data_IF_760950368928
#
_entry.id   IF_760950368928
#
_cell.length_a   1.000
_cell.length_b   1.000
_cell.length_c   1.000
_cell.angle_alpha   90.00
_cell.angle_beta   90.00
_cell.angle_gamma   90.00
#
_symmetry.space_group_name_H-M   'P 1'
#
loop_
_entity.id
_entity.type
_entity.pdbx_description
1 polymer ?
#
# COMPACT_ATOMS: atom_id res chain seq x y z
N UNK A 1 9.04 4.80 15.47
CA UNK A 1 7.54 4.61 16.23
C UNK A 1 7.43 5.24 17.32
N UNK A 2 7.12 6.83 17.22
CA UNK A 2 6.92 7.39 18.33
C UNK A 2 5.81 6.64 19.11
N UNK A 3 6.23 6.56 20.15
CA UNK A 3 4.98 5.79 21.63
C UNK A 3 4.03 7.26 21.37
N UNK A 4 2.90 7.07 20.71
CA UNK A 4 2.29 7.92 20.84
C UNK A 4 1.33 8.32 22.03
N UNK A 5 1.43 9.35 22.71
CA UNK A 5 1.12 9.75 24.16
C UNK A 5 -0.21 9.93 23.97
N UNK A 6 -1.25 9.80 23.05
CA UNK A 6 -2.28 10.37 23.31
C UNK A 6 -3.78 9.74 23.94
N UNK A 7 -2.92 7.59 24.30
CA UNK A 7 -4.15 7.29 25.05
C UNK A 7 -3.20 7.33 26.46
N UNK A 8 -2.68 8.32 26.77
CA UNK A 8 -1.70 8.48 27.84
C UNK A 8 -1.94 9.99 28.83
N UNK A 9 -2.61 11.20 27.64
CA UNK A 9 -2.54 12.30 28.35
C UNK A 9 -4.07 12.47 28.02
N UNK A 10 -4.92 13.35 28.95
CA UNK A 10 -5.89 13.42 29.10
C UNK A 10 -5.87 14.51 30.84
N UNK A 11 -6.58 15.38 30.53
CA UNK A 11 -6.99 16.27 31.34
C UNK A 11 -8.40 17.03 31.68
N UNK A 12 -8.93 17.86 32.62
CA UNK A 12 -10.35 17.86 32.78
C UNK A 12 -10.16 19.45 32.33
N UNK A 13 -11.23 20.20 32.02
CA UNK A 13 -11.43 22.10 32.07
C UNK A 13 -12.89 22.43 32.59
N UNK A 14 -12.76 23.33 33.75
CA UNK A 14 -14.06 24.03 34.16
C UNK A 14 -14.52 25.00 33.38
N UNK A 15 -13.75 25.16 32.26
CA UNK A 15 -14.05 26.63 31.01
C UNK A 15 -15.30 26.35 30.93
N UNK A 16 -16.01 27.44 30.55
CA UNK A 16 -17.11 27.40 30.05
C UNK A 16 -17.48 28.53 28.74
N UNK A 17 -18.29 28.51 28.15
CA UNK A 17 -18.60 28.70 26.66
C UNK A 17 -17.71 28.41 25.74
N UNK A 18 -17.74 29.31 24.83
CA UNK A 18 -17.51 28.83 23.19
C UNK A 18 -16.07 29.33 23.14
N UNK A 19 -15.09 29.92 23.85
CA UNK A 19 -13.65 30.68 24.24
C UNK A 19 -12.86 29.77 23.97
N UNK A 20 -11.84 30.69 23.03
CA UNK A 20 -10.45 30.03 22.44
C UNK A 20 -9.63 29.45 23.57
N UNK A 21 -9.24 30.19 24.54
CA UNK A 21 -8.58 29.85 25.59
C UNK A 21 -9.15 28.58 26.49
N UNK A 22 -8.70 27.35 26.91
CA UNK A 22 -8.97 26.73 28.10
C UNK A 22 -8.35 26.80 29.51
N UNK A 23 -8.52 26.72 30.32
CA UNK A 23 -7.84 25.75 31.81
C UNK A 23 -7.71 24.07 32.23
N UNK A 24 -6.58 23.63 31.69
CA UNK A 24 -6.66 22.80 32.51
C UNK A 24 -6.40 22.12 33.53
N UNK A 25 -6.80 21.16 34.17
CA UNK A 25 -6.45 20.23 35.32
C UNK A 25 -6.18 19.10 35.42
N UNK A 26 -5.29 18.69 35.92
CA UNK A 26 -4.89 17.19 36.33
C UNK A 26 -6.25 15.89 36.28
N UNK A 27 -6.16 15.32 35.59
CA UNK A 27 -6.97 13.83 35.78
C UNK A 27 -6.25 12.64 36.16
N UNK A 28 -6.67 12.20 37.52
CA UNK A 28 -5.53 11.09 37.91
C UNK A 28 -5.47 9.75 36.86
N UNK A 29 -4.24 9.18 36.81
CA UNK A 29 -3.52 8.07 35.91
C UNK A 29 -3.37 8.53 34.37
N UNK A 30 -3.09 9.45 33.89
CA UNK A 30 -2.97 10.41 32.61
C UNK A 30 -1.53 11.46 33.14
N UNK A 31 -0.88 11.43 32.39
CA UNK A 31 -0.16 12.53 32.35
C UNK A 31 -0.21 13.80 31.80
N UNK A 32 0.34 15.02 31.90
CA UNK A 32 -0.30 15.91 31.44
C UNK A 32 0.26 16.62 30.22
N UNK A 33 -0.71 17.52 29.51
CA UNK A 33 -0.29 18.16 28.28
C UNK A 33 0.92 19.03 28.28
N UNK A 34 0.96 19.72 29.65
CA UNK A 34 2.70 20.24 30.01
C UNK A 34 3.48 19.07 29.94
N UNK A 35 3.67 18.29 29.91
CA UNK A 35 4.90 16.69 29.77
C UNK A 35 5.01 16.79 28.27
N UNK A 36 4.17 17.04 27.06
CA UNK A 36 4.02 16.56 25.58
C UNK A 36 4.94 17.68 25.08
N UNK A 37 5.26 18.62 25.69
CA UNK A 37 5.78 20.06 25.05
C UNK A 37 6.19 21.18 25.42
N UNK A 38 6.24 22.30 25.13
CA UNK A 38 6.58 23.32 25.79
C UNK A 38 5.43 24.68 25.09
N UNK A 39 5.40 25.30 25.58
CA UNK A 39 4.44 26.61 25.10
C UNK A 39 4.54 27.07 23.49
N UNK A 40 3.48 26.93 23.11
CA UNK A 40 3.50 26.75 21.39
C UNK A 40 3.94 25.59 20.32
N UNK A 41 3.78 24.75 21.34
CA UNK A 41 3.13 23.37 20.42
C UNK A 41 2.24 22.95 20.26
N UNK A 42 2.38 22.59 19.02
CA UNK A 42 0.77 22.12 18.28
C UNK A 42 0.41 20.84 18.75
N UNK A 43 -0.78 20.24 19.12
CA UNK A 43 -1.45 19.50 19.85
C UNK A 43 -2.43 19.00 18.64
N UNK A 44 -2.97 18.20 18.35
CA UNK A 44 -4.15 17.44 18.00
C UNK A 44 -4.98 17.16 19.35
N UNK A 45 -5.82 17.49 20.01
CA UNK A 45 -6.87 17.21 20.58
C UNK A 45 -8.14 16.92 20.32
N UNK A 46 -8.46 16.21 21.96
CA UNK A 46 -10.18 15.91 21.46
C UNK A 46 -10.71 16.20 22.53
N UNK A 47 -11.96 17.05 22.87
CA UNK A 47 -12.99 17.36 24.25
C UNK A 47 -14.17 16.72 23.61
N UNK A 48 -14.23 16.57 25.11
CA UNK A 48 -15.69 15.60 25.02
C UNK A 48 -16.51 16.62 26.23
N UNK A 49 -17.66 17.04 26.40
CA UNK A 49 -18.91 17.79 27.12
C UNK A 49 -20.07 17.65 27.24
N UNK A 50 -20.22 16.66 27.81
CA UNK A 50 -21.64 15.78 27.56
C UNK A 50 -22.48 14.78 26.50
N UNK A 51 -22.63 15.22 25.99
CA UNK A 51 -22.58 14.34 24.19
C UNK A 51 -22.15 15.33 23.14
N UNK A 52 -21.79 16.25 23.43
CA UNK A 52 -20.68 16.95 22.57
C UNK A 52 -19.06 17.06 22.30
N UNK A 53 -18.95 16.54 21.08
CA UNK A 53 -17.39 16.36 21.00
C UNK A 53 -17.24 17.69 19.97
N UNK A 54 -15.06 17.66 20.23
CA UNK A 54 -15.16 18.68 19.18
C UNK A 54 -13.20 18.11 18.85
N UNK A 55 -12.87 17.59 17.99
CA UNK A 55 -11.68 17.05 17.73
C UNK A 55 -10.97 18.20 17.08
N UNK A 56 -9.75 19.19 17.40
CA UNK A 56 -8.84 20.06 16.58
C UNK A 56 -7.52 20.32 17.39
N UNK A 57 -6.99 21.01 16.16
CA UNK A 57 -5.51 21.62 16.89
C UNK A 57 -5.54 22.89 17.67
N UNK A 58 -4.31 22.64 18.28
CA UNK A 58 -4.38 23.85 19.62
C UNK A 58 -3.11 24.05 20.23
N UNK A 59 -2.73 25.20 20.30
CA UNK A 59 -1.59 25.49 20.80
C UNK A 59 -1.32 25.39 22.20
N UNK A 60 -0.63 24.35 23.47
CA UNK A 60 -0.05 25.07 24.43
C UNK A 60 0.12 26.19 24.89
N UNK A 61 -0.56 26.70 25.95
CA UNK A 61 -0.16 28.08 26.64
C UNK A 61 0.75 27.73 27.45
N UNK A 62 0.99 29.05 28.09
CA UNK A 62 1.54 28.69 29.53
C UNK A 62 0.54 28.93 30.89
N UNK A 63 0.68 28.63 31.69
CA UNK A 63 -0.50 28.50 33.15
C UNK A 63 -1.20 27.33 32.92
N UNK A 64 -0.76 26.33 32.11
CA UNK A 64 -1.51 24.56 32.00
C UNK A 64 -2.58 25.04 31.30
N UNK A 65 -2.71 25.77 30.24
CA UNK A 65 -3.82 25.91 29.24
C UNK A 65 -3.37 25.76 27.55
N UNK A 66 -4.79 25.27 27.26
CA UNK A 66 -4.45 25.08 25.74
C UNK A 66 -5.67 26.49 24.97
N UNK A 67 -4.99 26.66 23.69
CA UNK A 67 -5.98 27.34 22.95
C UNK A 67 -6.59 26.69 21.77
N UNK A 68 -7.62 26.58 21.30
CA UNK A 68 -8.33 25.76 20.98
C UNK A 68 -8.53 26.19 19.31
N UNK A 69 -7.34 26.43 18.59
CA UNK A 69 -7.04 27.39 17.43
C UNK A 69 -7.68 26.62 16.17
N UNK A 70 -8.02 25.70 15.89
CA UNK A 70 -9.16 24.92 14.63
C UNK A 70 -9.30 23.80 15.29
N UNK A 71 -10.95 24.06 15.26
CA UNK A 71 -11.73 22.61 15.28
C UNK A 71 -11.57 22.09 13.90
N UNK A 72 -11.90 21.04 13.72
CA UNK A 72 -11.24 19.89 12.65
C UNK A 72 -12.62 19.21 12.77
N UNK A 73 -13.13 18.79 13.14
CA UNK A 73 -14.53 18.40 13.28
C UNK A 73 -15.37 18.74 14.80
N UNK A 74 -16.30 18.44 14.58
CA UNK A 74 -17.67 18.74 16.04
C UNK A 74 -18.31 17.60 15.38
N UNK A 75 -19.13 17.14 16.93
CA UNK A 75 -20.11 16.05 17.14
C UNK A 75 -20.68 17.64 18.15
N UNK A 76 -21.99 17.71 18.01
CA UNK A 76 -23.00 18.90 18.61
C UNK A 76 -24.54 18.32 18.69
N UNK A 77 -24.70 17.39 19.30
CA UNK A 77 -26.14 17.12 19.62
C UNK A 77 -26.54 15.75 18.90
N UNK A 78 -25.48 15.36 18.40
CA UNK A 78 -25.40 14.12 17.59
C UNK A 78 -25.17 14.13 16.38
N UNK A 79 -24.91 15.60 15.48
CA UNK A 79 -24.44 16.10 14.79
C UNK A 79 -23.17 16.38 13.98
N UNK A 80 -22.61 15.16 13.35
CA UNK A 80 -21.26 15.43 12.90
C UNK A 80 -20.88 16.67 11.77
N UNK A 81 -20.33 17.42 12.27
CA UNK A 81 -19.58 18.79 11.35
C UNK A 81 -18.10 18.30 10.88
N UNK A 82 -17.47 18.51 9.71
CA UNK A 82 -16.42 18.10 9.27
C UNK A 82 -15.88 19.62 8.25
N UNK A 83 -17.20 20.26 7.88
CA UNK A 83 -16.88 20.97 6.80
C UNK A 83 -16.90 22.43 7.19
N UNK A 84 -17.39 22.77 8.17
CA UNK A 84 -17.44 24.15 8.82
C UNK A 84 -17.31 24.02 10.40
N UNK A 85 -16.64 23.36 11.28
CA UNK A 85 -16.80 23.30 12.55
C UNK A 85 -15.80 24.49 13.43
N UNK A 86 -17.00 24.64 14.27
CA UNK A 86 -17.05 25.67 15.26
C UNK A 86 -16.71 25.57 16.80
N UNK A 87 -16.31 25.75 17.73
CA UNK A 87 -15.76 25.68 18.57
C UNK A 87 -17.30 25.41 19.69
N UNK A 88 -17.53 24.22 20.10
CA UNK A 88 -18.21 23.41 21.16
C UNK A 88 -18.42 24.54 22.18
N UNK A 89 -19.77 24.78 22.52
CA UNK A 89 -20.08 25.24 23.81
C UNK A 89 -19.77 24.22 25.35
N UNK A 90 -18.31 24.39 25.82
CA UNK A 90 -18.07 24.13 26.79
C UNK A 90 -19.30 24.42 27.91
N UNK A 91 -19.75 23.03 28.75
CA UNK A 91 -20.59 23.22 30.43
C UNK A 91 -19.78 22.19 31.52
N UNK A 92 -20.12 23.04 32.75
CA UNK A 92 -19.45 21.96 33.26
C UNK A 92 -18.12 21.60 33.75
N UNK A 93 -17.98 20.52 33.99
CA UNK A 93 -16.54 19.70 33.32
C UNK A 93 -16.34 19.24 32.14
N UNK A 94 -15.46 19.27 31.59
CA UNK A 94 -15.26 18.40 30.03
C UNK A 94 -13.88 18.11 30.13
N UNK A 95 -13.44 16.74 29.52
CA UNK A 95 -12.30 16.13 29.74
C UNK A 95 -11.94 16.28 28.45
N UNK A 96 -10.34 16.48 28.40
CA UNK A 96 -9.55 16.86 27.06
C UNK A 96 -8.70 16.08 27.21
N UNK A 97 -8.13 15.49 26.01
CA UNK A 97 -7.19 14.68 25.69
C UNK A 97 -6.48 15.02 24.41
N UNK A 98 -5.27 14.46 24.23
CA UNK A 98 -4.49 14.55 23.22
C UNK A 98 -4.64 13.22 21.84
N UNK A 99 -5.19 13.44 20.52
CA UNK A 99 -5.71 12.64 19.59
C UNK A 99 -4.12 11.96 18.51
N UNK A 100 -4.21 10.83 18.08
CA UNK A 100 -3.40 10.89 17.61
C UNK A 100 -2.93 11.40 15.92
N UNK A 101 -1.46 11.92 15.94
CA UNK A 101 -1.12 13.34 15.12
C UNK A 101 -0.83 12.38 13.74
N UNK A 102 -1.12 13.49 12.78
CA UNK A 102 -1.04 13.27 11.14
C UNK A 102 0.34 12.69 11.06
N UNK A 103 1.09 12.78 11.89
CA UNK A 103 2.55 11.82 11.77
C UNK A 103 2.64 10.56 12.39
N UNK A 104 1.55 10.29 13.31
CA UNK A 104 2.22 8.80 13.23
C UNK A 104 0.09 8.60 12.05
N UNK A 105 -0.29 9.06 11.12
CA UNK A 105 -0.59 8.58 9.94
C UNK A 105 -0.17 8.21 9.26
N UNK A 106 0.87 9.24 9.01
CA UNK A 106 2.10 9.40 8.28
C UNK A 106 3.30 8.34 8.13
N UNK A 107 3.44 8.00 9.23
CA UNK A 107 4.59 6.66 10.16
C UNK A 107 3.75 5.68 9.85
N UNK A 108 3.15 5.41 9.69
CA UNK A 108 1.95 3.91 9.65
C UNK A 108 2.08 3.65 8.04
N UNK A 109 1.64 4.71 7.24
CA UNK A 109 1.55 5.24 5.81
C UNK A 109 3.05 4.47 5.38
N UNK A 110 4.03 5.41 5.71
CA UNK A 110 5.28 5.19 5.37
C UNK A 110 5.94 3.61 5.57
N UNK A 111 5.44 3.52 6.72
CA UNK A 111 5.83 2.04 7.34
C UNK A 111 5.14 0.72 6.44
N UNK A 112 3.65 0.93 6.08
CA UNK A 112 3.60 0.27 5.51
C UNK A 112 3.46 -0.01 3.68
N UNK A 113 4.55 1.49 3.36
CA UNK A 113 4.83 1.63 2.22
C UNK A 113 6.65 0.91 2.62
N UNK A 114 7.16 0.78 3.23
CA UNK A 114 8.60 0.16 3.70
C UNK A 114 8.25 -1.11 3.60
N UNK A 115 7.43 -2.42 4.17
CA UNK A 115 7.03 -3.14 4.07
C UNK A 115 6.22 -3.73 2.92
N UNK A 116 6.07 -3.42 1.92
CA UNK A 116 6.00 -3.56 0.59
C UNK A 116 4.97 -4.44 0.46
N UNK A 117 3.62 -3.96 1.50
CA UNK A 117 2.08 -4.58 1.25
C UNK A 117 1.31 -3.38 1.13
N UNK A 118 1.25 -3.37 -0.04
CA UNK A 118 0.52 -2.29 -0.77
C UNK A 118 0.25 -2.70 -2.19
N UNK A 119 -0.06 -3.56 -2.42
CA UNK A 119 -0.97 -4.19 -3.59
C UNK A 119 -0.47 -4.08 -5.38
N UNK A 120 0.17 -3.44 -5.42
CA UNK A 120 0.54 -3.35 -6.86
C UNK A 120 2.06 -3.69 -7.36
N UNK A 121 2.69 -3.90 -8.26
CA UNK A 121 3.94 -3.97 -9.09
C UNK A 121 5.26 -3.54 -8.38
N UNK A 122 5.67 -4.13 -7.67
CA UNK A 122 6.95 -3.82 -6.72
C UNK A 122 7.94 -3.76 -7.88
N UNK A 123 8.31 -1.91 -7.96
CA UNK A 123 9.66 -1.96 -8.43
C UNK A 123 10.77 -1.88 -7.36
N UNK A 124 11.63 -3.04 -7.40
CA UNK A 124 13.28 -3.09 -6.38
C UNK A 124 13.97 -2.76 -6.95
N UNK A 125 14.39 -1.87 -7.07
CA UNK A 125 15.69 -0.96 -8.18
C UNK A 125 17.18 -1.28 -6.76
N UNK A 126 17.18 -2.22 -5.93
CA UNK A 126 18.45 -2.04 -4.98
C UNK A 126 18.34 -3.78 -5.45
N UNK A 127 19.81 -4.37 -4.72
CA UNK A 127 20.30 -5.94 -4.89
C UNK A 127 18.95 -6.33 -3.82
N UNK A 128 18.49 -7.34 -4.48
CA UNK A 128 17.00 -8.65 -3.92
C UNK A 128 18.21 -9.80 -4.10
N UNK A 129 17.90 -10.75 -2.69
CA UNK A 129 18.31 -11.87 -2.55
C UNK A 129 16.53 -12.61 -2.22
N UNK A 130 16.13 -13.74 -2.84
CA UNK A 130 15.13 -14.27 -2.71
C UNK A 130 15.77 -15.72 -1.96
N UNK A 131 15.31 -16.33 -0.98
CA UNK A 131 15.66 -17.76 -0.55
C UNK A 131 14.83 -18.56 -1.37
N UNK A 132 13.32 -18.43 -2.10
CA UNK A 132 12.93 -19.43 -3.16
C UNK A 132 11.51 -18.07 -3.78
N UNK A 133 11.67 -18.54 -5.41
CA UNK A 133 10.55 -18.22 -6.24
C UNK A 133 9.79 -18.96 -6.62
N UNK A 134 8.09 -18.32 -6.06
CA UNK A 134 7.05 -19.49 -7.06
C UNK A 134 6.52 -18.29 -8.42
N UNK A 135 7.35 -19.29 -9.89
CA UNK A 135 6.56 -18.76 -10.39
C UNK A 135 4.59 -19.04 -10.83
N UNK A 136 3.70 -18.16 -11.09
CA UNK A 136 2.24 -18.38 -12.06
C UNK A 136 3.24 -19.66 -12.93
N UNK A 137 2.35 -20.75 -12.54
CA UNK A 137 2.08 -21.41 -13.88
C UNK A 137 0.51 -21.08 -14.65
N UNK A 138 0.94 -21.18 -16.12
CA UNK A 138 -0.35 -21.22 -16.89
C UNK A 138 -0.53 -22.05 -18.22
N UNK A 139 -1.74 -22.73 -18.12
CA UNK A 139 -2.21 -23.74 -19.13
C UNK A 139 -2.31 -22.81 -20.18
N UNK A 140 -1.89 -22.78 -21.52
CA UNK A 140 -1.85 -21.79 -22.29
C UNK A 140 -3.30 -22.07 -23.62
N UNK A 141 -3.85 -21.96 -23.02
CA UNK A 141 -5.48 -22.13 -24.14
C UNK A 141 -5.31 -21.47 -25.48
N UNK A 142 -5.24 -20.17 -25.33
CA UNK A 142 -5.41 -19.45 -26.70
C UNK A 142 -3.85 -19.77 -27.45
N UNK A 143 -3.35 -18.54 -27.83
CA UNK A 143 -2.18 -18.86 -28.55
C UNK A 143 -1.28 -17.36 -28.78
N UNK A 144 -1.84 -16.39 -27.48
CA UNK A 144 -1.04 -15.39 -27.35
C UNK A 144 -0.31 -15.84 -25.86
N UNK A 145 1.13 -15.63 -25.98
CA UNK A 145 1.92 -16.06 -25.08
C UNK A 145 2.28 -15.24 -24.41
N UNK A 146 2.22 -14.46 -23.24
CA UNK A 146 1.70 -13.46 -22.15
C UNK A 146 2.21 -13.59 -21.09
N UNK A 147 3.46 -13.43 -20.34
CA UNK A 147 3.55 -13.21 -19.22
C UNK A 147 2.77 -12.36 -17.96
N UNK A 148 2.13 -11.91 -18.04
CA UNK A 148 0.74 -11.67 -17.11
C UNK A 148 -0.01 -12.26 -16.89
N UNK A 149 -0.09 -13.88 -17.66
CA UNK A 149 -0.95 -15.07 -17.37
C UNK A 149 0.16 -15.92 -16.45
N UNK A 150 1.13 -15.81 -16.73
CA UNK A 150 2.33 -16.45 -15.89
C UNK A 150 3.27 -16.46 -16.68
N UNK A 151 4.32 -16.95 -16.05
CA UNK A 151 6.27 -16.97 -16.44
C UNK A 151 6.52 -17.77 -16.94
N UNK A 152 5.64 -19.31 -16.43
CA UNK A 152 5.67 -20.16 -16.72
C UNK A 152 4.40 -20.89 -17.73
N UNK A 153 4.34 -21.16 -18.75
CA UNK A 153 3.22 -21.99 -19.70
C UNK A 153 3.71 -22.77 -20.01
N UNK A 154 2.14 -23.93 -20.16
CA UNK A 154 2.13 -24.67 -20.56
C UNK A 154 1.59 -25.55 -21.56
N UNK A 155 1.63 -25.77 -22.99
CA UNK A 155 0.48 -26.53 -23.94
C UNK A 155 0.55 -27.94 -24.50
N UNK A 156 -0.23 -28.62 -24.82
CA UNK A 156 -0.93 -29.83 -26.21
C UNK A 156 -1.16 -29.58 -26.92
N UNK A 157 -0.29 -29.58 -28.49
CA UNK A 157 -0.99 -28.82 -29.55
C UNK A 157 -1.86 -29.64 -29.94
N UNK A 158 -3.33 -29.38 -30.37
CA UNK A 158 -4.58 -30.29 -30.76
C UNK A 158 -4.73 -30.06 -32.65
N UNK A 159 -3.76 -28.98 -32.71
CA UNK A 159 -3.60 -28.76 -34.49
C UNK A 159 -2.47 -28.06 -34.77
N UNK A 160 -2.01 -27.41 -35.93
CA UNK A 160 -1.33 -26.65 -36.64
C UNK A 160 -1.37 -25.17 -35.99
N UNK A 161 -0.37 -24.31 -35.45
CA UNK A 161 -0.69 -22.98 -34.57
C UNK A 161 0.15 -22.53 -34.67
N UNK A 162 -0.57 -21.04 -35.17
CA UNK A 162 0.17 -19.88 -35.11
C UNK A 162 0.10 -18.95 -33.81
N UNK A 163 1.76 -18.99 -33.18
CA UNK A 163 1.90 -18.12 -31.94
C UNK A 163 1.79 -16.89 -31.93
N UNK A 164 1.60 -15.90 -31.34
CA UNK A 164 1.82 -14.93 -31.28
C UNK A 164 1.98 -13.96 -29.87
N UNK A 165 2.38 -13.10 -29.50
CA UNK A 165 3.00 -12.79 -28.41
C UNK A 165 2.90 -11.12 -27.53
N UNK A 166 3.21 -11.22 -26.05
CA UNK A 166 2.48 -9.73 -25.64
C UNK A 166 3.97 -8.95 -24.63
N UNK A 167 4.74 -9.62 -24.87
CA UNK A 167 5.66 -9.58 -24.17
C UNK A 167 6.81 -7.52 -24.29
N UNK A 168 6.85 -7.33 -22.88
CA UNK A 168 7.29 -6.27 -23.02
C UNK A 168 8.80 -6.54 -22.65
N UNK A 169 9.85 -5.17 -23.29
CA UNK A 169 11.40 -5.30 -22.74
C UNK A 169 11.43 -5.39 -21.49
N UNK A 170 12.86 -6.26 -21.06
CA UNK A 170 13.11 -6.87 -19.78
C UNK A 170 11.94 -8.06 -19.19
N UNK A 171 10.62 -8.87 -20.40
CA UNK A 171 10.04 -10.23 -19.90
C UNK A 171 10.90 -11.11 -20.36
N UNK A 172 10.56 -12.17 -19.78
CA UNK A 172 10.68 -13.63 -20.27
C UNK A 172 9.70 -14.40 -19.93
N UNK A 173 9.43 -15.50 -20.97
CA UNK A 173 8.54 -16.70 -20.18
C UNK A 173 9.35 -17.77 -21.24
N UNK A 174 8.95 -18.58 -20.09
CA UNK A 174 9.60 -20.34 -20.24
C UNK A 174 8.62 -21.05 -20.68
N UNK A 175 8.17 -21.28 -22.10
CA UNK A 175 7.10 -22.22 -22.43
C UNK A 175 7.24 -23.68 -22.83
N UNK A 176 6.36 -24.57 -22.48
CA UNK A 176 6.41 -26.19 -22.66
C UNK A 176 5.81 -26.11 -23.77
N UNK A 177 6.21 -26.73 -24.53
CA UNK A 177 4.81 -27.55 -26.07
C UNK A 177 5.36 -28.92 -25.99
N UNK A 178 4.24 -29.63 -26.39
CA UNK A 178 3.58 -30.70 -26.41
C UNK A 178 2.76 -30.81 -27.74
N UNK A 179 3.92 -31.05 -28.79
CA UNK A 179 3.88 -31.30 -30.05
C UNK A 179 2.71 -32.35 -30.97
N UNK A 180 2.40 -33.55 -29.83
CA UNK A 180 1.59 -34.17 -30.02
C UNK A 180 1.83 -35.47 -30.97
N UNK A 181 1.15 -35.21 -32.63
CA UNK A 181 1.87 -35.62 -33.37
C UNK A 181 2.00 -35.02 -34.91
N UNK A 182 3.29 -34.05 -34.07
CA UNK A 182 4.24 -33.11 -35.17
C UNK A 182 3.36 -32.10 -36.06
N UNK A 183 2.54 -31.30 -35.23
CA UNK A 183 2.33 -30.64 -35.31
C UNK A 183 2.72 -29.17 -36.09
N UNK A 184 2.74 -28.18 -37.26
CA UNK A 184 3.38 -27.26 -37.31
C UNK A 184 3.46 -26.16 -36.72
N UNK A 185 4.38 -25.40 -36.03
CA UNK A 185 4.46 -24.54 -35.34
C UNK A 185 4.55 -23.18 -35.74
N UNK A 186 3.82 -21.66 -36.01
CA UNK A 186 4.76 -21.10 -36.62
C UNK A 186 4.54 -19.92 -35.29
N UNK A 187 5.74 -19.46 -35.64
CA UNK A 187 6.41 -18.29 -34.16
C UNK A 187 5.99 -17.02 -34.77
N UNK A 188 6.20 -15.91 -33.85
CA UNK A 188 6.22 -14.73 -33.75
C UNK A 188 7.56 -14.34 -34.60
N UNK A 189 7.71 -12.94 -35.32
CA UNK A 189 9.34 -12.70 -35.63
C UNK A 189 9.75 -12.52 -34.21
N UNK A 190 11.07 -14.13 -34.11
CA UNK A 190 11.88 -14.60 -33.46
C UNK A 190 13.39 -14.55 -33.94
N UNK A 191 14.07 -13.84 -33.23
CA UNK A 191 15.67 -14.16 -33.40
C UNK A 191 16.05 -14.90 -32.80
N UNK A 192 15.96 -16.09 -33.59
CA UNK A 192 16.08 -17.43 -32.56
C UNK A 192 17.95 -17.75 -32.20
N UNK A 193 18.24 -17.86 -31.24
CA UNK A 193 19.64 -18.37 -30.66
C UNK A 193 20.12 -19.32 -31.22
N UNK A 194 20.73 -19.47 -31.78
CA UNK A 194 21.10 -20.88 -32.77
C UNK A 194 20.85 -20.92 -34.05
N UNK A 195 19.85 -19.62 -34.86
CA UNK A 195 19.54 -18.82 -35.84
C UNK A 195 18.30 -19.55 -36.72
N UNK A 196 18.00 -20.79 -36.27
CA UNK A 196 16.57 -21.07 -36.40
C UNK A 196 15.80 -21.61 -35.75
N UNK A 197 14.41 -21.13 -35.92
CA UNK A 197 13.20 -21.91 -34.89
C UNK A 197 13.78 -23.49 -34.83
N UNK A 198 13.45 -24.09 -33.71
CA UNK A 198 13.92 -25.37 -33.35
C UNK A 198 12.64 -26.28 -34.24
N UNK A 199 13.21 -27.52 -33.87
CA UNK A 199 12.60 -28.74 -34.40
C UNK A 199 11.80 -29.12 -32.58
N UNK A 200 10.17 -29.43 -33.12
CA UNK A 200 10.08 -29.99 -31.72
C UNK A 200 9.89 -32.09 -31.68
N UNK A 201 10.17 -32.00 -30.23
CA UNK A 201 9.69 -33.14 -30.00
C UNK A 201 8.33 -33.96 -30.49
N UNK A 202 8.04 -34.97 -30.79
CA UNK A 202 6.68 -35.52 -31.22
C UNK A 202 5.92 -36.24 -29.90
N UNK A 203 7.09 -36.29 -28.39
CA UNK A 203 6.82 -36.95 -27.30
C UNK A 203 7.26 -36.13 -26.24
N UNK A 204 6.46 -35.89 -25.18
CA UNK A 204 6.70 -34.91 -24.41
C UNK A 204 7.08 -33.30 -24.51
N UNK A 205 7.33 -32.74 -23.88
CA UNK A 205 7.28 -31.23 -23.64
C UNK A 205 9.09 -30.79 -24.37
N UNK A 206 8.74 -30.05 -25.23
CA UNK A 206 10.10 -29.12 -25.77
C UNK A 206 10.07 -27.75 -24.76
N UNK A 207 11.06 -27.64 -24.36
CA UNK A 207 11.29 -26.30 -23.11
C UNK A 207 11.99 -25.49 -24.03
N UNK A 208 11.15 -23.90 -24.60
CA UNK A 208 11.56 -23.28 -25.03
C UNK A 208 11.28 -21.46 -23.89
N UNK A 209 12.91 -20.67 -23.83
CA UNK A 209 12.34 -19.93 -23.45
C UNK A 209 12.46 -18.71 -24.42
N UNK A 210 11.44 -17.89 -24.09
CA UNK A 210 11.31 -16.47 -25.15
C UNK A 210 11.55 -15.24 -24.27
N UNK A 211 12.23 -14.48 -23.95
CA UNK A 211 12.87 -13.33 -23.81
C UNK A 211 12.73 -11.83 -24.75
N UNK A 212 12.00 -10.75 -24.35
CA UNK A 212 12.14 -9.68 -24.85
C UNK A 212 13.19 -8.51 -24.67
N UNK A 213 13.94 -7.78 -25.59
CA UNK A 213 15.18 -6.91 -25.30
C UNK A 213 15.17 -6.15 -26.86
N UNK A 214 14.95 -4.37 -26.30
CA UNK A 214 15.09 -3.44 -27.07
C UNK A 214 13.93 -3.82 -28.06
N UNK A 215 12.79 -4.19 -27.75
CA UNK A 215 11.36 -4.39 -29.13
C UNK A 215 11.99 -5.60 -30.12
N UNK A 216 12.55 -6.61 -29.88
CA UNK A 216 13.26 -7.60 -30.10
C UNK A 216 13.34 -9.06 -29.03
N UNK A 217 12.13 -10.05 -29.76
CA UNK A 217 11.80 -11.41 -28.87
C UNK A 217 12.59 -11.95 -29.64
N UNK A 218 13.43 -12.73 -28.65
CA UNK A 218 14.79 -13.54 -28.99
C UNK A 218 13.95 -15.33 -28.38
N UNK A 219 14.49 -16.08 -28.64
CA UNK A 219 14.33 -17.58 -28.23
C UNK A 219 15.50 -18.59 -28.68
N UNK A 220 15.15 -19.71 -27.46
CA UNK A 220 15.99 -20.72 -27.50
C UNK A 220 15.18 -21.90 -27.18
N UNK A 221 16.00 -23.32 -27.78
CA UNK A 221 15.43 -24.27 -27.00
C UNK A 221 16.48 -24.69 -26.33
N UNK A 222 15.60 -24.80 -24.27
CA UNK A 222 16.56 -25.40 -23.67
C UNK A 222 16.68 -26.68 -23.60
N UNK A 223 15.97 -27.27 -23.62
CA UNK A 223 15.98 -29.02 -24.05
C UNK A 223 14.73 -29.23 -24.21
N UNK A 224 14.47 -30.89 -23.82
CA UNK A 224 13.17 -31.71 -24.35
C UNK A 224 13.14 -32.52 -22.89
N UNK A 225 11.72 -32.63 -22.37
CA UNK A 225 11.82 -33.16 -21.29
C UNK A 225 11.33 -34.67 -21.35
#
# INVERSE_FOLDING_TARGET
MDAIVADLIRETTSTTGSGLTITLTAEANYGRFADVGVVGTNVYYVIRTGDDTEVGIGSLQTGNTLDRDTPLVTVVSGVYDDSSPARITLAGTSTVSIAPTASALNDLLNDLSAYGKLADASSWTGEQTFKEVSETQYSLTGTVIDPANGTLQYKTLSANTTFTESLADGQAVTLLIDDGTAYTVTWPTTTWVGGSAPTLPTTGYAVIELFQINSVLYGLQSGNA
#
